data_IF_687631708339
#
_entry.id   IF_687631708339
#
_cell.length_a   1.000
_cell.length_b   1.000
_cell.length_c   1.000
_cell.angle_alpha   90.00
_cell.angle_beta   90.00
_cell.angle_gamma   90.00
#
_symmetry.space_group_name_H-M   'P 1'
#
loop_
_entity.id
_entity.type
_entity.pdbx_description
1 polymer ?
#
# COMPACT_ATOMS: atom_id res chain seq x y z
N UNK A 1 -11.52 -5.60 -2.50
CA UNK A 1 -10.87 -4.88 -1.37
C UNK A 1 -9.45 -4.12 -1.57
N UNK A 2 -9.11 -4.36 -2.31
CA UNK A 2 -8.00 -2.92 -2.81
C UNK A 2 -8.68 -1.47 -2.56
N UNK A 3 -9.76 -1.29 -2.97
CA UNK A 3 -10.52 -0.19 -3.00
C UNK A 3 -10.66 0.17 -1.76
N UNK A 4 -10.21 -0.38 -0.47
CA UNK A 4 -10.43 0.35 0.84
C UNK A 4 -8.78 1.46 0.89
N UNK A 5 -8.27 1.55 -0.06
CA UNK A 5 -7.17 2.74 -0.30
C UNK A 5 -6.99 3.68 -0.81
N UNK A 6 -8.49 3.87 -1.24
CA UNK A 6 -9.25 4.76 -2.57
C UNK A 6 -8.88 6.02 -1.78
N UNK A 7 -9.41 6.41 -0.55
CA UNK A 7 -9.20 7.55 0.62
C UNK A 7 -8.02 7.57 0.78
N UNK A 8 -6.87 6.92 0.83
CA UNK A 8 -5.32 7.12 1.00
C UNK A 8 -4.76 7.73 -0.27
N UNK A 9 -5.01 7.48 -1.51
CA UNK A 9 -4.69 7.61 -2.69
C UNK A 9 -5.40 8.73 -3.63
N UNK A 10 -6.69 9.11 -2.97
CA UNK A 10 -7.25 10.65 -3.36
C UNK A 10 -6.35 11.75 -2.33
N UNK A 11 -5.54 11.39 -2.07
CA UNK A 11 -4.52 12.57 -1.39
C UNK A 11 -3.33 12.38 -2.45
N UNK A 12 -3.20 13.98 -2.16
CA UNK A 12 -2.59 14.73 -3.62
C UNK A 12 -0.88 14.37 -2.83
N UNK A 13 -0.41 14.35 -1.86
CA UNK A 13 0.23 14.21 -0.89
C UNK A 13 0.98 12.48 -0.43
N UNK A 14 -0.40 11.39 -1.32
CA UNK A 14 0.15 9.84 -0.81
C UNK A 14 1.53 9.64 -0.55
N UNK A 15 1.73 10.35 -2.08
CA UNK A 15 3.41 9.57 -1.98
C UNK A 15 4.84 10.42 -1.29
N UNK A 16 4.05 11.30 -0.38
CA UNK A 16 5.05 11.65 0.58
C UNK A 16 5.13 11.31 2.38
N UNK A 17 6.19 10.79 2.66
CA UNK A 17 6.15 10.64 3.79
C UNK A 17 5.93 11.26 5.27
N UNK A 18 4.70 11.42 4.72
CA UNK A 18 3.39 12.54 5.85
C UNK A 18 2.92 11.23 7.04
N UNK A 19 3.18 11.95 8.13
CA UNK A 19 2.31 10.81 9.47
C UNK A 19 0.87 10.40 9.23
N UNK A 20 0.62 11.36 8.78
CA UNK A 20 -1.11 12.02 8.55
C UNK A 20 -1.74 10.66 7.28
N UNK A 21 -0.95 10.56 6.51
CA UNK A 21 -0.90 10.03 5.16
C UNK A 21 -0.91 8.67 5.25
N UNK A 22 0.59 8.11 6.11
CA UNK A 22 0.54 7.26 6.43
C UNK A 22 -0.31 6.43 7.74
N UNK A 23 -0.79 7.21 8.21
CA UNK A 23 -1.98 6.43 9.24
C UNK A 23 -3.34 6.13 8.40
N UNK A 24 -3.51 6.58 7.72
CA UNK A 24 -4.63 6.85 6.88
C UNK A 24 -4.00 5.44 5.73
N UNK A 25 -3.21 4.47 5.34
CA UNK A 25 -2.54 3.69 4.60
C UNK A 25 -2.55 2.92 5.60
N UNK A 26 -1.97 2.94 7.23
CA UNK A 26 -2.20 1.75 7.69
C UNK A 26 -3.56 1.37 8.39
N UNK A 27 -4.21 2.87 8.57
CA UNK A 27 -5.51 2.05 8.95
C UNK A 27 -6.52 1.30 7.58
N UNK A 28 -6.10 1.86 6.34
CA UNK A 28 -6.50 0.94 5.31
C UNK A 28 -6.23 -0.35 5.68
N UNK A 29 -4.85 -0.83 5.76
CA UNK A 29 -3.95 -1.96 5.58
C UNK A 29 -4.70 -2.91 6.44
N UNK A 30 -5.06 -2.21 7.69
CA UNK A 30 -5.77 -3.03 9.21
C UNK A 30 -6.83 -4.04 8.39
N UNK A 31 -7.60 -3.32 8.03
CA UNK A 31 -8.81 -3.88 7.24
C UNK A 31 -8.49 -4.78 6.66
N UNK A 32 -7.45 -5.48 5.45
CA UNK A 32 -7.51 -6.63 4.70
C UNK A 32 -6.58 -7.16 5.27
N UNK A 33 -5.51 -6.58 5.80
CA UNK A 33 -4.18 -7.94 5.65
C UNK A 33 -4.46 -8.98 6.57
N UNK A 34 -5.56 -9.13 7.24
CA UNK A 34 -5.89 -10.05 7.97
C UNK A 34 -6.34 -11.35 7.19
N UNK A 35 -7.06 -11.03 5.95
CA UNK A 35 -7.57 -11.60 4.76
C UNK A 35 -7.32 -12.82 4.68
N UNK A 36 -7.01 -13.90 4.29
CA UNK A 36 -5.82 -15.14 3.29
C UNK A 36 -6.26 -14.98 2.16
N UNK A 37 -6.80 -14.24 1.41
CA UNK A 37 -6.88 -13.64 -0.15
C UNK A 37 -5.87 -12.34 -0.56
N UNK A 38 -4.67 -11.94 1.31
CA UNK A 38 -4.64 -10.45 0.94
C UNK A 38 -3.59 -10.87 0.41
N UNK A 39 -3.40 -9.74 -0.65
CA UNK A 39 -1.58 -10.15 -1.92
C UNK A 39 -1.12 -8.62 -1.74
N UNK A 40 0.01 -8.43 -1.75
CA UNK A 40 0.65 -7.16 -1.12
C UNK A 40 1.02 -6.39 -2.73
N UNK A 41 1.51 -7.88 -3.59
CA UNK A 41 1.61 -7.37 -5.02
C UNK A 41 0.82 -6.83 -5.66
N UNK A 42 -0.71 -7.71 -5.32
CA UNK A 42 -1.70 -7.05 -6.09
C UNK A 42 -2.10 -5.58 -5.67
N UNK A 43 -2.26 -5.54 -4.56
CA UNK A 43 -2.46 -4.12 -3.60
C UNK A 43 -1.39 -3.03 -4.84
N UNK A 44 -0.06 -3.58 -4.60
CA UNK A 44 0.81 -2.58 -5.14
C UNK A 44 0.47 -2.10 -6.74
N UNK A 45 0.11 -3.34 -7.29
CA UNK A 45 -0.72 -3.14 -8.90
C UNK A 45 -1.65 -2.14 -8.88
N UNK A 46 -2.76 -2.88 -7.89
CA UNK A 46 -3.67 -1.56 -7.98
C UNK A 46 -3.21 -0.25 -7.91
N UNK A 47 -2.57 0.34 -6.69
CA UNK A 47 -2.12 1.59 -6.47
C UNK A 47 -1.59 2.43 -7.69
N UNK A 48 -0.26 1.30 -8.36
CA UNK A 48 -0.05 1.81 -9.79
C UNK A 48 -0.98 1.96 -10.82
N UNK A 49 -1.94 0.97 -10.66
CA UNK A 49 -3.18 1.31 -11.86
C UNK A 49 -4.25 2.68 -11.94
N UNK A 50 -4.19 2.75 -10.12
CA UNK A 50 -4.95 4.30 -9.76
C UNK A 50 -3.92 5.22 -10.07
N UNK A 51 -3.22 5.27 -9.57
CA UNK A 51 -2.41 6.27 -9.93
C UNK A 51 -1.68 6.91 -11.33
N UNK A 52 -2.05 5.99 -12.36
CA UNK A 52 -1.20 5.83 -13.16
C UNK A 52 0.33 5.77 -13.52
N UNK A 53 0.92 5.24 -12.47
CA UNK A 53 2.67 4.95 -12.47
C UNK A 53 3.07 3.89 -13.25
N UNK A 54 4.18 4.39 -13.93
CA UNK A 54 4.66 3.11 -14.48
C UNK A 54 5.76 2.53 -13.56
N UNK A 55 5.91 0.86 -13.30
CA UNK A 55 6.55 0.05 -12.75
C UNK A 55 7.96 0.30 -13.15
N UNK A 56 8.11 1.05 -14.45
CA UNK A 56 9.97 0.71 -14.85
C UNK A 56 10.07 2.23 -14.55
N UNK A 57 9.24 3.32 -14.28
CA UNK A 57 9.96 4.64 -13.96
C UNK A 57 10.97 4.51 -12.43
N UNK A 58 11.59 5.08 -12.77
CA UNK A 58 12.54 5.49 -11.48
C UNK A 58 12.18 7.31 -10.70
N UNK A 59 10.74 6.83 -10.67
CA UNK A 59 10.17 8.22 -9.90
C UNK A 59 10.05 8.25 -8.86
N UNK A 60 9.84 9.46 -7.86
CA UNK A 60 9.38 9.40 -6.20
C UNK A 60 7.67 8.40 -6.09
N UNK A 61 7.08 8.23 -7.28
CA UNK A 61 5.45 7.77 -6.72
C UNK A 61 5.91 6.24 -6.85
N UNK A 62 6.64 5.21 -7.75
CA UNK A 62 7.12 4.53 -8.15
C UNK A 62 7.40 3.85 -6.94
N UNK A 63 8.73 4.82 -6.17
CA UNK A 63 9.50 4.31 -5.39
C UNK A 63 8.56 4.06 -4.06
N UNK A 64 7.48 5.07 -3.85
CA UNK A 64 6.43 5.30 -2.77
C UNK A 64 6.12 3.88 -2.69
N UNK A 65 5.20 3.38 -3.82
CA UNK A 65 4.54 2.30 -3.92
C UNK A 65 5.51 1.05 -3.62
N UNK A 66 6.69 1.33 -3.91
CA UNK A 66 7.71 -0.35 -3.85
C UNK A 66 7.56 -0.09 -1.70
N UNK A 67 7.92 0.77 -1.62
CA UNK A 67 8.03 1.06 -0.14
C UNK A 67 6.74 0.66 0.73
N UNK A 68 5.52 1.14 0.44
CA UNK A 68 3.98 0.77 1.01
C UNK A 68 4.14 -1.08 0.64
N UNK A 69 4.33 -1.53 -0.72
CA UNK A 69 4.26 -2.93 -1.16
C UNK A 69 5.28 -3.85 0.42
N UNK A 70 6.57 -3.36 0.38
CA UNK A 70 7.33 -3.83 0.93
C UNK A 70 6.72 -3.48 2.57
N UNK A 71 6.21 -2.77 3.14
CA UNK A 71 5.82 -2.70 4.50
C UNK A 71 4.42 -3.64 4.27
N UNK A 72 3.70 -3.75 3.82
CA UNK A 72 2.53 -4.40 4.07
C UNK A 72 2.96 -5.98 3.55
N UNK A 73 3.65 -6.36 2.90
CA UNK A 73 4.85 -7.69 3.23
C UNK A 73 5.07 -8.07 4.65
N UNK A 74 5.99 -7.25 4.90
CA UNK A 74 6.60 -7.53 6.60
C UNK A 74 5.50 -7.56 7.25
N UNK A 75 4.07 -6.70 7.57
CA UNK A 75 3.58 -6.90 8.42
C UNK A 75 2.49 -8.32 8.09
N UNK A 76 2.30 -8.79 7.47
CA UNK A 76 0.99 -9.77 6.88
C UNK A 76 2.44 -10.72 7.24
N UNK A 77 3.62 -10.96 6.85
CA UNK A 77 4.83 -12.20 7.39
C UNK A 77 4.80 -12.28 8.91
N UNK A 78 5.13 -10.88 9.22
CA UNK A 78 4.69 -10.97 11.13
C UNK A 78 3.84 -11.41 11.42
N UNK A 79 2.88 -11.23 11.35
CA UNK A 79 1.53 -11.94 11.42
C UNK A 79 1.36 -12.69 11.46
N UNK A 80 1.03 -13.93 10.19
CA UNK A 80 2.09 -15.29 10.03
C UNK A 80 2.86 -15.75 11.09
N UNK A 81 3.92 -15.20 11.80
CA UNK A 81 4.81 -15.78 12.50
C UNK A 81 4.11 -15.46 13.86
N UNK A 82 2.80 -14.84 14.79
CA UNK A 82 2.61 -14.74 15.81
C UNK A 82 1.08 -15.06 16.19
N UNK A 83 0.80 -15.26 15.10
CA UNK A 83 -0.73 -16.52 15.18
C UNK A 83 -0.36 -17.67 15.18
#
# INVERSE_FOLDING_TARGET
MHNIFDNFLDKDTWHKDHPGDNAMFYSALSQVIDDESFCSDEMAEYMRNRKNVSRDNNDIFSFRIQTLQSAALHISDYKKLIG
#
